data_IF_615536641881
#
_entry.id   IF_615536641881
#
_cell.length_a   1.000
_cell.length_b   1.000
_cell.length_c   1.000
_cell.angle_alpha   90.00
_cell.angle_beta   90.00
_cell.angle_gamma   90.00
#
_symmetry.space_group_name_H-M   'P 1'
#
loop_
_entity.id
_entity.type
_entity.pdbx_description
1 polymer ?
#
# COMPACT_ATOMS: atom_id res chain seq x y z
N UNK A 1 8.03 -10.62 9.89
CA UNK A 1 6.42 -10.94 8.51
C UNK A 1 5.55 -10.22 9.12
N UNK A 2 4.90 -9.25 8.32
CA UNK A 2 3.24 -9.31 8.54
C UNK A 2 2.46 -9.69 7.69
N UNK A 3 1.46 -10.61 8.26
CA UNK A 3 0.79 -11.30 7.61
C UNK A 3 0.11 -10.78 6.68
N UNK A 4 -0.12 -11.48 5.19
CA UNK A 4 -0.72 -10.67 4.07
C UNK A 4 -1.92 -9.71 4.35
N UNK A 5 -2.82 -10.63 5.60
CA UNK A 5 -4.18 -10.02 5.86
C UNK A 5 -4.08 -9.03 6.87
N UNK A 6 -2.81 -8.79 7.09
CA UNK A 6 -2.40 -7.95 8.54
C UNK A 6 -2.85 -6.11 7.56
N UNK A 7 -2.58 -6.42 6.40
CA UNK A 7 -3.00 -4.54 5.34
C UNK A 7 -4.00 -4.97 4.12
N UNK A 8 -4.58 -5.82 4.20
CA UNK A 8 -5.78 -6.02 3.42
C UNK A 8 -6.58 -5.09 3.84
N UNK A 9 -7.53 -4.54 2.69
CA UNK A 9 -8.44 -3.74 2.79
C UNK A 9 -9.85 -5.10 2.60
N UNK A 10 -9.89 -5.96 1.96
CA UNK A 10 -10.73 -7.01 2.30
C UNK A 10 -10.46 -8.07 2.13
N UNK A 11 -10.98 -9.53 2.34
CA UNK A 11 -10.53 -11.14 1.73
C UNK A 11 -12.02 -11.08 1.12
N UNK A 12 -11.43 -11.94 -0.07
CA UNK A 12 -12.74 -13.22 -1.42
C UNK A 12 -12.57 -14.88 -0.86
N UNK A 13 -13.19 -15.35 -0.37
CA UNK A 13 -13.12 -16.96 -0.03
C UNK A 13 -13.64 -17.56 -1.21
N UNK A 14 -13.17 -18.01 -2.35
CA UNK A 14 -13.69 -18.96 -2.92
C UNK A 14 -13.52 -20.60 -2.58
N UNK A 15 -14.40 -20.63 -1.67
CA UNK A 15 -14.03 -22.31 -0.91
C UNK A 15 -15.63 -23.19 -0.57
N UNK A 16 -15.56 -24.36 -0.29
CA UNK A 16 -16.26 -24.72 0.50
C UNK A 16 -17.06 -26.12 -0.50
N UNK A 17 -16.75 -26.10 -2.13
CA UNK A 17 -16.97 -27.30 -2.84
C UNK A 17 -16.79 -28.31 -2.43
N UNK A 18 -15.63 -28.62 -1.99
CA UNK A 18 -14.64 -30.02 -1.78
C UNK A 18 -15.40 -30.55 0.00
N UNK A 19 -15.49 -29.40 0.31
CA UNK A 19 -16.35 -29.79 2.05
C UNK A 19 -17.96 -30.18 1.79
N UNK A 20 -18.61 -29.55 1.18
CA UNK A 20 -20.00 -29.48 1.07
C UNK A 20 -20.43 -31.18 0.05
N UNK A 21 -18.95 -31.39 -0.67
CA UNK A 21 -19.37 -32.69 -0.88
C UNK A 21 -19.28 -34.04 -0.43
N UNK A 22 -18.75 -33.52 0.84
CA UNK A 22 -18.10 -34.73 2.05
C UNK A 22 -18.40 -34.54 3.17
N UNK A 23 -19.39 -33.55 3.42
CA UNK A 23 -20.23 -33.33 4.57
C UNK A 23 -21.03 -32.56 4.42
N UNK A 24 -22.05 -32.27 5.63
CA UNK A 24 -23.33 -31.92 5.73
C UNK A 24 -22.96 -30.33 5.50
N UNK A 25 -24.25 -29.61 4.90
CA UNK A 25 -24.36 -28.06 5.26
C UNK A 25 -24.28 -27.54 6.21
N UNK A 26 -24.90 -28.07 7.34
CA UNK A 26 -24.88 -27.61 8.80
C UNK A 26 -23.24 -27.50 9.52
N UNK A 27 -22.67 -28.73 8.97
CA UNK A 27 -21.25 -28.94 9.58
C UNK A 27 -19.76 -27.79 8.84
N UNK A 28 -19.96 -27.55 7.40
CA UNK A 28 -19.39 -26.73 6.80
C UNK A 28 -19.76 -25.70 7.58
N UNK A 29 -21.05 -25.29 7.72
CA UNK A 29 -21.52 -23.86 7.73
C UNK A 29 -20.97 -23.35 9.28
N UNK A 30 -21.11 -24.17 10.24
CA UNK A 30 -20.41 -24.36 11.15
C UNK A 30 -18.88 -23.91 11.59
N UNK A 31 -17.88 -24.94 10.41
CA UNK A 31 -16.51 -23.92 10.21
C UNK A 31 -16.54 -22.89 9.45
N UNK A 32 -17.47 -22.29 8.77
CA UNK A 32 -17.31 -20.94 8.31
C UNK A 32 -17.78 -20.03 9.24
N UNK A 33 -18.61 -20.50 10.51
CA UNK A 33 -18.57 -19.16 11.23
C UNK A 33 -17.43 -19.19 12.53
N UNK A 34 -16.80 -20.64 12.68
CA UNK A 34 -15.70 -20.15 13.36
C UNK A 34 -14.64 -19.46 12.63
N UNK A 35 -14.63 -19.81 11.10
CA UNK A 35 -13.37 -19.17 10.30
C UNK A 35 -13.61 -17.68 10.15
N UNK A 36 -14.98 -17.09 10.62
CA UNK A 36 -15.24 -15.85 10.21
C UNK A 36 -14.39 -14.97 11.88
N UNK A 37 -15.18 -15.71 12.69
CA UNK A 37 -14.51 -15.17 14.30
C UNK A 37 -13.09 -15.21 14.34
N UNK A 38 -12.36 -16.27 14.13
CA UNK A 38 -11.06 -16.77 13.57
C UNK A 38 -10.35 -15.14 13.11
N UNK A 39 -10.74 -15.13 11.99
CA UNK A 39 -10.23 -14.14 11.21
C UNK A 39 -10.32 -12.40 11.72
N UNK A 40 -11.32 -12.35 12.38
CA UNK A 40 -11.81 -11.07 12.83
C UNK A 40 -10.74 -11.01 14.22
N UNK A 41 -10.70 -11.69 15.18
CA UNK A 41 -10.27 -11.86 16.64
C UNK A 41 -8.61 -11.51 16.00
N UNK A 42 -8.04 -12.07 14.59
CA UNK A 42 -6.75 -11.70 14.71
C UNK A 42 -6.25 -10.45 13.82
N UNK A 43 -7.65 -9.93 12.91
CA UNK A 43 -7.80 -8.40 11.63
C UNK A 43 -8.69 -7.86 12.49
N UNK A 44 -8.69 -7.21 13.21
CA UNK A 44 -9.38 -6.26 13.52
C UNK A 44 -9.96 -5.23 12.78
N UNK A 45 -9.40 -4.83 11.62
CA UNK A 45 -9.91 -4.41 10.78
C UNK A 45 -10.55 -4.33 9.68
N UNK A 46 -11.05 -5.94 9.62
CA UNK A 46 -11.73 -6.68 8.84
C UNK A 46 -13.27 -6.96 9.27
N UNK A 47 -14.03 -5.34 9.68
CA UNK A 47 -15.12 -5.76 10.42
C UNK A 47 -16.56 -5.31 9.65
N UNK A 48 -16.40 -4.62 8.78
CA UNK A 48 -17.45 -3.99 7.21
C UNK A 48 -17.77 -5.67 6.79
N UNK A 49 -19.00 -5.06 6.35
CA UNK A 49 -19.76 -6.35 5.89
C UNK A 49 -18.94 -6.55 4.47
N UNK A 50 -18.58 -5.41 3.79
CA UNK A 50 -17.39 -5.59 2.54
C UNK A 50 -15.99 -6.24 2.87
N UNK A 51 -15.86 -6.31 3.96
CA UNK A 51 -14.48 -6.51 4.18
C UNK A 51 -14.13 -8.25 4.05
N UNK A 52 -15.09 -8.94 4.60
CA UNK A 52 -14.82 -10.14 4.28
C UNK A 52 -16.12 -10.90 3.25
N UNK A 53 -15.68 -11.77 2.19
CA UNK A 53 -16.59 -11.85 0.92
C UNK A 53 -16.58 -13.68 1.10
N UNK A 54 -17.67 -14.44 0.60
CA UNK A 54 -17.12 -15.50 0.41
C UNK A 54 -18.00 -16.04 -0.77
N UNK A 55 -17.72 -16.71 -1.90
CA UNK A 55 -18.54 -17.05 -2.82
C UNK A 55 -19.60 -18.20 -2.62
N UNK A 56 -20.67 -17.81 -2.90
CA UNK A 56 -21.51 -19.19 -3.05
C UNK A 56 -20.81 -20.60 -3.60
N UNK A 57 -21.57 -21.72 -3.31
CA UNK A 57 -21.00 -22.97 -3.78
C UNK A 57 -21.67 -22.77 -5.48
N UNK A 58 -20.91 -23.13 -6.45
CA UNK A 58 -22.01 -23.37 -7.84
C UNK A 58 -22.04 -24.60 -7.74
N UNK A 59 -22.95 -25.03 -9.01
CA UNK A 59 -23.46 -26.55 -9.11
C UNK A 59 -22.44 -27.72 -9.13
N UNK A 60 -22.37 -28.88 -8.05
CA UNK A 60 -21.46 -29.92 -8.56
C UNK A 60 -22.30 -30.92 -9.09
N UNK A 61 -21.87 -31.90 -9.92
CA UNK A 61 -22.16 -33.28 -10.39
C UNK A 61 -21.81 -34.34 -10.31
N UNK A 62 -20.41 -34.34 -9.53
CA UNK A 62 -20.06 -35.20 -8.58
C UNK A 62 -20.36 -35.63 -7.80
N UNK A 63 -21.03 -36.87 -6.93
CA UNK A 63 -20.95 -37.68 -6.10
C UNK A 63 -20.02 -38.23 -5.12
N UNK A 64 -20.11 -38.10 -3.84
CA UNK A 64 -19.24 -38.80 -3.14
C UNK A 64 -20.37 -39.91 -2.71
N UNK A 65 -19.52 -40.59 -1.34
CA UNK A 65 -19.67 -41.36 -0.66
C UNK A 65 -21.12 -41.23 0.16
N UNK A 66 -20.96 -39.68 0.77
CA UNK A 66 -22.10 -39.54 2.16
C UNK A 66 -23.22 -39.24 0.79
N UNK A 67 -22.90 -38.11 -0.61
CA UNK A 67 -24.02 -37.67 -0.93
C UNK A 67 -23.88 -38.91 -2.53
N UNK A 68 -24.45 -39.71 -2.70
CA UNK A 68 -24.46 -40.83 -3.60
C UNK A 68 -25.21 -40.68 -4.82
N UNK A 69 -26.18 -39.65 -4.86
CA UNK A 69 -26.90 -39.20 -6.08
C UNK A 69 -26.75 -37.59 -6.42
N UNK A 70 -26.40 -37.31 -7.37
CA UNK A 70 -26.30 -35.57 -7.81
C UNK A 70 -27.28 -35.03 -7.23
N UNK A 71 -28.86 -35.40 -6.81
CA UNK A 71 -29.94 -34.49 -6.56
C UNK A 71 -29.92 -34.44 -5.18
N UNK A 72 -28.99 -35.73 -4.19
CA UNK A 72 -28.90 -35.44 -2.46
C UNK A 72 -27.61 -34.13 -2.80
N UNK A 73 -26.59 -34.49 -3.82
CA UNK A 73 -25.84 -33.18 -3.63
C UNK A 73 -26.13 -31.90 -3.76
N UNK A 74 -26.97 -31.84 -4.60
CA UNK A 74 -26.97 -30.70 -5.13
C UNK A 74 -28.19 -29.61 -4.01
N UNK A 75 -29.01 -30.83 -3.84
CA UNK A 75 -29.95 -30.53 -2.32
C UNK A 75 -29.04 -30.06 -0.76
N UNK A 76 -27.98 -30.53 -1.04
CA UNK A 76 -26.76 -30.42 0.02
C UNK A 76 -26.06 -28.67 -0.21
N UNK A 77 -25.67 -28.85 -1.47
CA UNK A 77 -25.30 -27.78 -1.59
C UNK A 77 -26.17 -26.41 -1.91
N UNK A 78 -27.56 -26.54 -1.81
CA UNK A 78 -28.59 -25.36 -1.94
C UNK A 78 -28.91 -25.05 -0.52
N UNK A 79 -29.14 -26.02 0.65
CA UNK A 79 -29.00 -25.73 1.42
C UNK A 79 -28.00 -25.25 2.48
N UNK A 80 -26.68 -25.58 2.23
CA UNK A 80 -25.02 -24.95 2.21
C UNK A 80 -25.68 -23.45 1.53
N UNK A 81 -25.78 -22.81 0.62
CA UNK A 81 -25.81 -21.82 0.12
C UNK A 81 -26.86 -20.82 0.95
N UNK A 82 -28.26 -21.33 1.15
CA UNK A 82 -29.26 -21.08 1.98
C UNK A 82 -28.72 -20.27 3.56
N UNK A 83 -28.43 -21.56 4.65
CA UNK A 83 -27.10 -21.03 5.06
C UNK A 83 -26.36 -20.21 5.25
N UNK A 84 -25.48 -20.14 4.69
CA UNK A 84 -24.61 -19.13 4.17
C UNK A 84 -25.18 -17.57 4.10
N UNK A 85 -26.16 -17.34 3.32
CA UNK A 85 -27.05 -16.23 3.39
C UNK A 85 -27.49 -15.91 4.72
N UNK A 86 -27.65 -16.53 5.79
CA UNK A 86 -28.59 -16.62 6.90
C UNK A 86 -26.95 -16.36 7.64
N UNK A 87 -26.29 -16.95 7.92
CA UNK A 87 -24.37 -16.88 8.61
C UNK A 87 -24.36 -15.47 7.95
N UNK A 88 -24.17 -14.98 7.19
CA UNK A 88 -23.45 -13.94 6.46
C UNK A 88 -24.44 -12.55 7.02
N UNK A 89 -26.23 -12.36 6.63
CA UNK A 89 -26.34 -11.79 8.01
C UNK A 89 -26.02 -11.29 9.09
N UNK A 90 -26.26 -12.32 9.84
CA UNK A 90 -26.27 -13.06 11.36
C UNK A 90 -24.69 -12.38 11.67
N UNK A 91 -23.61 -12.27 11.07
CA UNK A 91 -22.13 -12.23 10.76
C UNK A 91 -21.61 -10.77 10.21
N UNK A 92 -22.75 -10.22 9.52
CA UNK A 92 -22.01 -9.17 8.98
C UNK A 92 -21.42 -8.97 7.91
N UNK A 93 -21.08 -10.37 6.75
CA UNK A 93 -19.77 -10.33 5.68
C UNK A 93 -21.33 -10.55 4.57
N UNK A 94 -20.37 -10.59 3.15
CA UNK A 94 -20.84 -10.13 2.32
C UNK A 94 -20.87 -11.72 1.26
N UNK A 95 -21.88 -12.35 0.85
CA UNK A 95 -22.10 -13.69 0.09
C UNK A 95 -21.93 -12.92 -1.42
N UNK A 96 -21.17 -13.60 -2.19
CA UNK A 96 -21.09 -13.38 -3.46
C UNK A 96 -21.95 -14.70 -4.57
N UNK A 97 -22.75 -13.85 -5.27
CA UNK A 97 -22.92 -15.41 -6.11
C UNK A 97 -22.29 -14.97 -7.37
N UNK A 98 -21.62 -16.47 -8.14
CA UNK A 98 -20.99 -16.76 -9.16
C UNK A 98 -21.97 -17.20 -9.75
N UNK A 99 -22.18 -16.54 -10.95
CA UNK A 99 -23.49 -17.08 -12.17
C UNK A 99 -22.83 -18.16 -13.07
N UNK A 100 -22.54 -19.13 -12.48
CA UNK A 100 -21.48 -20.37 -12.96
C UNK A 100 -23.34 -21.77 -12.86
N UNK A 101 -23.43 -21.92 -14.29
CA UNK A 101 -24.67 -22.63 -14.42
C UNK A 101 -23.62 -24.22 -14.47
N UNK A 102 -24.53 -25.11 -15.36
CA UNK A 102 -24.00 -26.76 -15.14
C UNK A 102 -23.78 -26.73 -16.71
N UNK A 103 -24.31 -25.98 -17.33
CA UNK A 103 -23.46 -25.83 -18.62
C UNK A 103 -22.01 -25.31 -18.56
N UNK A 104 -21.21 -24.68 -17.70
CA UNK A 104 -20.14 -24.28 -18.18
C UNK A 104 -19.05 -24.95 -17.29
N UNK A 105 -19.54 -26.30 -16.54
CA UNK A 105 -18.87 -27.32 -15.57
C UNK A 105 -18.09 -27.82 -17.34
N UNK A 106 -16.75 -28.33 -16.28
CA UNK A 106 -15.96 -29.45 -17.33
C UNK A 106 -16.83 -30.80 -17.01
N UNK A 107 -16.23 -31.90 -18.23
CA UNK A 107 -16.62 -32.64 -17.91
C UNK A 107 -16.77 -33.67 -16.72
N UNK A 108 -16.23 -33.42 -15.96
CA UNK A 108 -15.62 -34.30 -15.07
C UNK A 108 -16.99 -33.36 -13.91
N UNK A 109 -17.57 -32.32 -14.14
CA UNK A 109 -19.26 -31.84 -13.48
C UNK A 109 -18.42 -30.88 -11.97
N UNK A 110 -17.28 -31.23 -12.00
CA UNK A 110 -16.93 -30.13 -11.04
C UNK A 110 -16.01 -28.69 -10.70
N UNK A 111 -15.15 -28.82 -11.93
CA UNK A 111 -14.34 -28.04 -12.32
C UNK A 111 -15.55 -26.98 -13.62
N UNK A 112 -14.85 -25.84 -13.68
CA UNK A 112 -15.37 -25.04 -14.82
C UNK A 112 -14.78 -25.01 -16.25
N UNK A 113 -15.20 -25.26 -16.97
CA UNK A 113 -14.49 -25.65 -18.10
C UNK A 113 -13.58 -24.07 -18.64
N UNK A 114 -12.69 -24.09 -19.31
CA UNK A 114 -11.63 -23.52 -19.64
C UNK A 114 -11.86 -22.26 -20.34
N UNK A 115 -12.66 -22.53 -21.24
CA UNK A 115 -13.90 -21.38 -22.01
C UNK A 115 -14.06 -20.64 -21.28
N UNK A 116 -14.96 -20.55 -20.77
CA UNK A 116 -15.69 -19.90 -19.28
C UNK A 116 -14.61 -18.89 -18.10
N UNK A 117 -13.42 -19.29 -18.13
CA UNK A 117 -12.68 -18.61 -16.99
C UNK A 117 -12.20 -17.45 -17.19
N UNK A 118 -12.46 -16.64 -18.61
CA UNK A 118 -12.39 -15.98 -18.78
C UNK A 118 -13.06 -14.56 -18.26
N UNK A 119 -14.83 -15.54 -18.34
CA UNK A 119 -15.85 -14.64 -17.79
C UNK A 119 -16.12 -14.51 -16.25
N UNK A 120 -15.33 -15.62 -15.72
CA UNK A 120 -15.59 -15.82 -14.18
C UNK A 120 -14.87 -14.61 -13.70
N UNK A 121 -13.30 -14.55 -13.94
CA UNK A 121 -12.22 -13.53 -13.94
C UNK A 121 -13.09 -11.87 -13.96
N UNK A 122 -13.86 -11.87 -15.19
CA UNK A 122 -14.10 -10.49 -15.22
C UNK A 122 -15.38 -10.07 -14.09
N UNK A 123 -15.85 -11.16 -13.66
CA UNK A 123 -16.85 -10.79 -12.56
C UNK A 123 -15.99 -10.73 -11.41
N UNK A 124 -15.38 -11.73 -11.04
CA UNK A 124 -14.39 -11.08 -9.40
C UNK A 124 -13.39 -10.24 -9.82
N UNK A 125 -12.98 -9.79 -10.95
CA UNK A 125 -12.59 -8.58 -11.12
C UNK A 125 -13.29 -7.03 -10.62
N UNK A 126 -14.58 -7.15 -11.45
CA UNK A 126 -15.48 -5.89 -11.65
C UNK A 126 -15.95 -5.98 -10.35
N UNK A 127 -16.29 -6.88 -9.36
CA UNK A 127 -16.33 -7.37 -8.35
C UNK A 127 -15.49 -6.26 -6.93
N UNK A 128 -13.98 -6.55 -7.13
CA UNK A 128 -13.22 -6.04 -6.37
C UNK A 128 -13.12 -4.45 -7.12
N UNK A 129 -13.67 -4.27 -8.13
CA UNK A 129 -13.62 -2.53 -8.27
C UNK A 129 -14.52 -1.80 -8.04
N UNK A 130 -15.66 -2.97 -7.85
CA UNK A 130 -16.86 -1.85 -6.97
C UNK A 130 -16.22 -2.10 -5.70
N UNK A 131 -15.80 -3.06 -4.84
CA UNK A 131 -15.45 -2.88 -3.55
C UNK A 131 -14.39 -1.84 -3.40
N UNK A 132 -13.12 -1.58 -4.27
CA UNK A 132 -12.60 -0.42 -4.08
C UNK A 132 -12.87 1.32 -4.39
N UNK A 133 -14.66 0.96 -5.45
CA UNK A 133 -14.72 2.26 -5.52
C UNK A 133 -15.65 2.77 -4.41
N UNK A 134 -16.50 1.99 -4.06
CA UNK A 134 -17.35 2.17 -2.81
C UNK A 134 -16.61 2.20 -1.65
N UNK A 135 -15.17 1.91 -1.40
CA UNK A 135 -14.71 2.34 -0.24
C UNK A 135 -14.17 3.59 -0.34
N UNK A 136 -13.84 3.70 -1.78
CA UNK A 136 -12.98 5.78 -1.61
C UNK A 136 -14.14 6.51 -2.30
N UNK A 137 -15.29 6.59 -1.95
CA UNK A 137 -16.81 6.89 -2.72
C UNK A 137 -17.33 7.56 -0.87
N UNK A 138 -17.95 6.04 -0.10
CA UNK A 138 -17.94 6.30 1.00
C UNK A 138 -17.44 7.80 1.65
N UNK A 139 -17.95 8.64 2.16
CA UNK A 139 -17.54 9.80 2.72
C UNK A 139 -17.16 8.69 4.43
N UNK A 140 -16.07 8.68 4.33
CA UNK A 140 -15.10 8.04 5.74
C UNK A 140 -16.08 9.55 6.91
N UNK A 141 -16.84 8.67 7.29
CA UNK A 141 -17.02 9.87 8.94
C UNK A 141 -15.76 9.10 9.79
N UNK A 142 -14.32 9.35 9.44
CA UNK A 142 -13.42 9.32 9.94
C UNK A 142 -13.25 11.10 9.60
N UNK A 143 -12.76 11.50 11.24
CA UNK A 143 -12.35 12.84 11.03
C UNK A 143 -11.03 13.71 10.19
N UNK A 144 -11.01 13.32 8.82
CA UNK A 144 -10.33 13.64 7.59
C UNK A 144 -10.17 14.94 7.68
N UNK A 145 -9.28 15.57 7.75
CA UNK A 145 -9.91 17.23 7.46
C UNK A 145 -9.80 17.41 6.42
N UNK A 146 -10.36 18.34 5.68
CA UNK A 146 -11.26 18.42 4.44
C UNK A 146 -9.68 18.58 3.81
N UNK A 147 -9.68 18.31 2.27
CA UNK A 147 -8.90 18.64 1.36
C UNK A 147 -8.33 19.99 1.51
N UNK A 148 -9.34 21.02 1.35
CA UNK A 148 -8.64 22.67 1.85
C UNK A 148 -7.95 23.13 3.08
N UNK A 149 -8.25 21.70 4.33
CA UNK A 149 -7.16 21.98 5.74
C UNK A 149 -5.98 20.90 5.40
N UNK A 150 -6.00 19.68 4.82
CA UNK A 150 -4.96 19.14 4.15
C UNK A 150 -3.94 20.09 3.07
N UNK A 151 -4.46 20.70 2.26
CA UNK A 151 -3.72 21.69 1.63
C UNK A 151 -3.25 22.97 2.41
N UNK A 152 -3.92 23.18 2.92
CA UNK A 152 -3.11 24.19 4.41
C UNK A 152 -2.26 23.54 5.13
N UNK A 153 -2.46 22.71 5.73
CA UNK A 153 -1.19 21.60 6.36
C UNK A 153 -0.38 21.76 5.83
N UNK A 154 -0.36 20.99 4.35
CA UNK A 154 0.70 20.78 3.63
C UNK A 154 1.86 22.03 3.53
N UNK A 155 0.75 22.78 2.93
CA UNK A 155 1.72 24.27 2.71
C UNK A 155 2.42 25.10 3.68
N UNK A 156 1.51 24.62 5.21
CA UNK A 156 2.10 24.99 6.58
C UNK A 156 3.52 24.39 6.63
N UNK A 157 3.70 23.02 6.20
CA UNK A 157 4.85 22.27 6.27
C UNK A 157 6.19 22.50 5.53
N UNK A 158 5.66 22.79 4.32
CA UNK A 158 5.94 22.95 3.14
C UNK A 158 7.37 24.43 3.39
N UNK A 159 6.31 25.40 3.62
CA UNK A 159 6.67 27.11 4.61
C UNK A 159 7.72 26.54 5.51
N UNK A 160 7.39 25.50 6.67
CA UNK A 160 8.09 25.36 8.18
C UNK A 160 9.20 24.45 7.30
N UNK A 161 9.48 23.83 6.56
CA UNK A 161 10.65 23.27 5.81
C UNK A 161 11.20 24.25 5.06
N UNK A 162 10.84 25.10 4.31
CA UNK A 162 11.58 25.76 3.57
C UNK A 162 12.10 26.82 4.21
N UNK A 163 12.06 27.43 5.62
CA UNK A 163 12.38 28.39 6.35
C UNK A 163 13.33 27.51 7.33
N UNK A 164 13.27 26.13 7.51
CA UNK A 164 14.28 25.45 8.59
C UNK A 164 15.34 25.40 7.47
N UNK A 165 15.03 24.97 6.23
CA UNK A 165 16.62 24.85 4.84
C UNK A 165 17.04 26.13 5.28
N UNK A 166 16.54 27.17 4.83
CA UNK A 166 16.92 28.58 4.69
C UNK A 166 17.88 28.73 5.67
N UNK A 167 17.17 28.55 7.58
CA UNK A 167 18.19 28.77 8.60
C UNK A 167 19.67 28.04 8.49
N UNK A 168 19.68 26.99 7.84
CA UNK A 168 20.64 25.87 8.00
C UNK A 168 21.41 25.77 6.65
N UNK A 169 21.52 27.20 6.35
CA UNK A 169 21.79 26.63 4.40
C UNK A 169 22.89 27.93 4.80
N UNK A 170 24.11 28.00 4.05
CA UNK A 170 25.36 29.38 3.67
C UNK A 170 25.33 29.43 2.88
N UNK A 171 24.76 30.69 1.98
CA UNK A 171 25.75 31.07 0.60
C UNK A 171 26.69 32.11 0.34
N UNK A 172 27.30 31.62 -0.71
CA UNK A 172 28.49 32.01 -0.78
C UNK A 172 28.56 32.75 -2.29
N UNK A 173 28.65 33.94 -3.38
CA UNK A 173 29.15 33.44 -4.79
C UNK A 173 30.37 32.90 -4.98
N UNK A 174 30.13 32.36 -6.12
CA UNK A 174 31.38 31.05 -6.29
C UNK A 174 31.56 31.35 -8.01
N UNK A 175 33.20 31.08 -8.25
CA UNK A 175 33.53 31.74 -9.58
C UNK A 175 33.63 30.26 -10.34
N UNK A 176 33.45 29.67 -11.72
CA UNK A 176 33.28 28.78 -12.86
C UNK A 176 34.26 27.84 -12.46
N UNK A 177 35.50 28.17 -11.65
CA UNK A 177 36.42 27.75 -11.93
C UNK A 177 36.62 26.09 -10.70
N UNK A 178 35.59 26.64 -9.95
CA UNK A 178 35.93 25.79 -8.70
C UNK A 178 34.89 24.30 -9.03
N UNK A 179 35.76 23.40 -8.67
CA UNK A 179 35.35 22.12 -9.28
C UNK A 179 34.63 21.48 -7.97
N UNK A 180 33.22 20.68 -8.15
CA UNK A 180 33.20 19.87 -6.82
C UNK A 180 33.82 18.84 -6.16
N UNK A 181 34.61 18.75 -6.69
CA UNK A 181 35.66 17.93 -5.59
C UNK A 181 37.34 18.92 -4.31
N UNK A 182 37.40 19.87 -5.50
CA UNK A 182 37.71 20.77 -4.53
C UNK A 182 37.55 21.70 -4.34
N UNK A 183 35.84 21.98 -3.96
CA UNK A 183 35.67 23.01 -3.08
C UNK A 183 35.26 21.82 -2.10
N UNK A 184 35.05 20.20 -1.95
CA UNK A 184 35.16 19.15 -0.96
C UNK A 184 36.74 19.12 0.08
N UNK A 185 37.33 19.18 -0.57
CA UNK A 185 38.70 19.48 0.03
C UNK A 185 38.50 20.59 0.41
N UNK A 186 38.83 22.01 0.08
CA UNK A 186 39.11 23.16 0.75
C UNK A 186 37.97 23.41 2.27
N UNK A 187 36.79 23.03 1.60
CA UNK A 187 35.68 22.98 2.69
C UNK A 187 36.16 21.89 4.11
N UNK A 188 37.01 21.04 3.73
CA UNK A 188 37.60 19.91 4.98
C UNK A 188 38.80 20.65 5.25
N UNK A 189 39.96 21.43 4.63
CA UNK A 189 40.74 22.19 5.02
C UNK A 189 40.54 23.57 5.85
N UNK A 190 39.73 23.54 5.68
CA UNK A 190 38.75 25.19 6.59
C UNK A 190 38.02 24.28 7.58
N UNK A 191 38.07 22.84 8.09
CA UNK A 191 37.55 22.15 9.32
C UNK A 191 36.24 22.38 8.86
N UNK A 192 35.39 22.78 8.01
CA UNK A 192 33.75 22.79 8.10
C UNK A 192 33.12 21.46 7.52
N UNK A 193 32.55 21.19 8.56
CA UNK A 193 31.14 20.02 8.50
C UNK A 193 29.65 20.67 7.89
N UNK A 194 29.76 20.05 6.85
CA UNK A 194 28.68 20.42 5.92
C UNK A 194 27.70 18.82 6.32
N UNK A 195 26.31 19.16 5.50
CA UNK A 195 25.11 18.26 5.46
C UNK A 195 25.38 17.85 4.14
N UNK A 196 25.13 18.72 3.26
CA UNK A 196 24.60 18.24 1.76
C UNK A 196 25.46 19.54 1.10
N UNK A 197 26.16 19.54 0.10
CA UNK A 197 27.26 20.76 -0.73
C UNK A 197 26.29 20.13 -2.25
N UNK A 198 24.76 20.89 -2.55
CA UNK A 198 24.13 20.88 -4.06
C UNK A 198 24.80 21.23 -4.85
N UNK A 199 24.41 21.11 -6.29
CA UNK A 199 24.98 21.63 -7.19
C UNK A 199 25.05 23.20 -7.10
N UNK A 200 26.22 23.54 -7.78
CA UNK A 200 26.52 25.15 -8.19
C UNK A 200 25.06 25.65 -9.00
N UNK A 201 24.38 27.05 -8.92
CA UNK A 201 23.67 27.35 -9.82
C UNK A 201 23.47 28.85 -9.16
N UNK A 202 23.57 29.54 -10.59
CA UNK A 202 23.55 31.11 -11.12
C UNK A 202 24.61 31.23 -9.95
N UNK A 203 26.30 31.13 -10.59
CA UNK A 203 27.25 31.58 -9.62
C UNK A 203 26.99 32.03 -8.08
N UNK A 204 26.00 30.45 -7.39
CA UNK A 204 26.49 30.62 -5.84
C UNK A 204 26.48 29.05 -5.67
N UNK A 205 27.38 29.54 -4.73
CA UNK A 205 27.18 27.80 -3.56
C UNK A 205 26.72 27.76 -2.49
N UNK A 206 25.53 26.85 -2.44
CA UNK A 206 24.52 26.79 -1.33
C UNK A 206 25.09 25.46 -0.38
N UNK A 207 25.53 26.18 0.52
CA UNK A 207 26.24 24.82 1.62
C UNK A 207 25.06 25.01 2.47
N UNK A 208 24.65 23.28 3.04
CA UNK A 208 23.55 23.25 4.03
C UNK A 208 24.05 22.24 4.59
N UNK A 209 23.36 22.30 6.41
CA UNK A 209 24.27 22.17 7.35
C UNK A 209 22.80 21.03 8.10
N UNK A 210 23.30 20.15 8.75
CA UNK A 210 22.30 19.32 9.78
C UNK A 210 22.18 19.77 11.24
N UNK A 211 23.21 20.59 11.64
CA UNK A 211 22.62 21.64 12.86
C UNK A 211 23.37 22.95 12.41
N UNK A 212 22.39 23.97 13.58
CA UNK A 212 22.82 25.31 13.35
C UNK A 212 24.02 25.63 13.91
N UNK A 213 24.93 24.82 14.77
CA UNK A 213 26.54 25.26 15.36
C UNK A 213 27.10 25.29 14.11
N UNK A 214 26.99 24.08 13.02
CA UNK A 214 27.97 24.28 12.14
C UNK A 214 28.13 25.46 11.06
N UNK A 215 26.44 25.60 11.00
CA UNK A 215 26.62 26.88 10.07
C UNK A 215 26.37 28.21 10.69
N UNK A 216 26.56 28.28 11.99
CA UNK A 216 27.53 29.47 12.22
C UNK A 216 28.58 29.31 12.33
N UNK A 217 29.15 28.20 12.66
CA UNK A 217 30.72 28.30 12.42
C UNK A 217 31.27 28.33 11.24
N UNK A 218 30.39 27.65 9.84
CA UNK A 218 30.93 28.31 8.12
C UNK A 218 30.33 29.69 8.23
N UNK A 219 29.47 30.04 8.83
CA UNK A 219 29.01 31.63 7.98
C UNK A 219 30.79 32.67 8.77
N UNK A 220 31.22 32.09 10.08
CA UNK A 220 32.07 32.86 10.74
C UNK A 220 33.72 32.87 10.16
N UNK A 221 33.71 31.51 9.66
CA UNK A 221 34.81 31.11 8.76
C UNK A 221 34.93 31.34 7.02
N UNK A 222 33.63 31.47 6.49
CA UNK A 222 33.91 31.42 5.22
C UNK A 222 33.35 33.21 4.79
N UNK A 223 34.32 33.54 4.29
CA UNK A 223 34.47 34.94 3.80
C UNK A 223 33.60 34.59 2.18
N UNK A 224 33.06 36.01 2.17
CA UNK A 224 32.35 36.42 0.93
C UNK A 224 33.18 36.06 -0.60
N UNK A 225 34.38 36.30 -0.16
CA UNK A 225 35.31 36.13 -1.56
C UNK A 225 35.87 34.90 -2.05
N UNK A 226 35.50 34.07 -0.56
CA UNK A 226 37.04 32.65 -0.48
C UNK A 226 36.72 31.60 -1.75
N UNK A 227 35.21 31.80 -2.51
CA UNK A 227 35.25 30.98 -3.67
C UNK A 227 35.42 31.85 -5.05
N UNK A 228 36.34 33.14 -5.12
CA UNK A 228 36.23 34.02 -6.19
C UNK A 228 37.51 33.34 -7.35
N UNK A 229 38.09 33.75 -8.06
CA UNK A 229 38.86 32.78 -9.09
C UNK A 229 40.53 33.02 -8.39
N UNK A 230 40.69 34.41 -7.65
CA UNK A 230 41.50 34.81 -6.97
C UNK A 230 42.34 33.67 -5.84
N UNK A 231 41.13 33.76 -5.26
CA UNK A 231 41.33 32.89 -3.38
C UNK A 231 41.72 31.36 -4.66
N UNK A 232 40.88 30.91 -5.41
CA UNK A 232 40.58 29.72 -6.02
C UNK A 232 42.72 29.30 -6.60
N UNK A 233 42.81 30.57 -7.15
CA UNK A 233 44.79 29.96 -7.53
C UNK A 233 45.27 30.23 -6.24
N UNK A 234 45.11 30.97 -4.98
CA UNK A 234 46.15 31.40 -4.29
C UNK A 234 45.82 29.97 -3.16
N UNK A 235 45.12 29.36 -3.25
CA UNK A 235 44.88 28.01 -2.50
C UNK A 235 45.26 26.94 -3.03
N UNK A 236 45.61 26.82 -4.26
CA UNK A 236 45.88 25.67 -5.33
C UNK A 236 47.14 25.63 -5.42
N UNK A 237 47.62 27.00 -5.33
CA UNK A 237 49.80 27.15 -5.89
C UNK A 237 50.20 26.77 -3.90
N UNK A 238 49.31 26.59 -3.33
CA UNK A 238 49.51 26.63 -1.77
C UNK A 238 49.46 24.57 -1.12
N UNK A 239 48.66 24.24 -2.23
CA UNK A 239 48.40 22.75 -1.61
C UNK A 239 49.52 22.06 -2.89
N UNK A 240 50.34 22.03 -3.46
CA UNK A 240 51.22 22.01 -4.61
C UNK A 240 52.69 22.28 -4.63
N UNK A 241 52.93 23.16 -3.34
CA UNK A 241 53.98 23.23 -2.84
C UNK A 241 54.33 22.34 -1.50
#
# INVERSE_FOLDING_TARGET
MSSLLSSCSGVFFLIGTNSIRNNSASEVIAQVDNLIDLIRSHHTHLKHQTDISISSVFPCLKPSFLFSSISTLLSNINNYNTLLNDLATRKNFTVVDLPITVDQLNHDGMHIHINHLPYLWSIIQQYFDILVYQKTTKPSLSHSRSRKAIARRNKRRHEKQKKRQAIQTVTRPIARIWKLQDLKTYLKYKNIKYGRLPEIRHHQLCIQFNNQLHQQHAEQILNFTDFDEQSYYNWISHEHS
#
